data_IF_294698201221
#
_entry.id   IF_294698201221
#
_cell.length_a   1.000
_cell.length_b   1.000
_cell.length_c   1.000
_cell.angle_alpha   90.00
_cell.angle_beta   90.00
_cell.angle_gamma   90.00
#
_symmetry.space_group_name_H-M   'P 1'
#
loop_
_entity.id
_entity.type
_entity.pdbx_description
1 polymer ?
#
# COMPACT_ATOMS: atom_id res chain seq x y z
N UNK A 1 6.26 -2.17 17.49
CA UNK A 1 6.08 -1.06 16.90
C UNK A 1 5.01 -0.03 15.82
N UNK A 2 4.98 0.79 17.27
CA UNK A 2 3.78 1.63 16.76
C UNK A 2 4.58 2.53 15.48
N UNK A 3 3.31 2.47 14.67
CA UNK A 3 3.63 3.34 13.29
C UNK A 3 3.49 4.84 13.97
N UNK A 4 4.52 6.07 13.93
CA UNK A 4 4.25 7.40 13.91
C UNK A 4 3.61 7.55 13.31
N UNK A 5 2.13 8.01 13.46
CA UNK A 5 1.20 8.11 12.56
C UNK A 5 1.47 9.96 12.95
N UNK A 6 1.91 10.61 12.10
CA UNK A 6 1.08 11.87 12.65
C UNK A 6 -0.51 12.33 12.10
N UNK A 7 -0.72 13.07 12.95
CA UNK A 7 -2.18 13.22 13.14
C UNK A 7 -2.43 13.51 11.76
N UNK A 8 -3.21 13.34 10.75
CA UNK A 8 -3.79 14.10 9.40
C UNK A 8 -5.13 14.49 8.95
N UNK A 9 -5.62 14.29 10.92
CA UNK A 9 -7.71 14.86 10.93
C UNK A 9 -7.42 15.24 12.45
N UNK A 10 -8.82 15.92 12.44
CA UNK A 10 -8.69 16.21 13.86
C UNK A 10 -9.26 15.21 14.94
N UNK A 11 -9.81 14.37 14.09
CA UNK A 11 -9.97 12.73 14.84
C UNK A 11 -8.72 11.81 15.33
N UNK A 12 -7.92 12.07 14.89
CA UNK A 12 -6.47 11.67 14.85
C UNK A 12 -6.21 12.60 16.42
N UNK A 13 -6.03 13.08 16.34
CA UNK A 13 -5.35 14.22 17.24
C UNK A 13 -5.88 13.84 18.98
N UNK A 14 -7.04 13.66 19.03
CA UNK A 14 -7.63 13.00 20.49
C UNK A 14 -7.44 11.70 20.80
N UNK A 15 -6.32 11.14 20.31
CA UNK A 15 -5.70 9.42 20.84
C UNK A 15 -4.81 9.66 21.77
N UNK A 16 -5.26 8.34 22.81
CA UNK A 16 -4.41 8.34 24.01
C UNK A 16 -3.65 6.92 23.83
N UNK A 17 -2.59 6.55 24.61
CA UNK A 17 -2.23 5.55 24.48
C UNK A 17 -1.55 5.29 26.09
N UNK A 18 -1.80 3.94 27.02
CA UNK A 18 -1.46 3.16 28.19
C UNK A 18 0.20 3.04 27.55
N UNK A 19 0.98 3.42 28.66
CA UNK A 19 2.02 3.47 28.57
C UNK A 19 2.73 2.50 29.54
N UNK A 20 2.85 1.20 29.66
CA UNK A 20 3.15 0.26 30.68
C UNK A 20 4.66 -0.36 30.80
N UNK A 21 5.45 0.10 30.14
CA UNK A 21 6.83 -0.02 30.31
C UNK A 21 7.22 0.74 30.70
N UNK A 22 8.43 0.45 31.84
CA UNK A 22 9.49 1.50 32.79
C UNK A 22 10.03 2.03 31.29
N UNK A 23 10.89 2.78 31.78
CA UNK A 23 12.30 3.70 30.73
C UNK A 23 11.74 4.31 29.80
N UNK A 24 10.50 4.53 29.33
CA UNK A 24 10.02 5.31 28.19
C UNK A 24 10.06 6.70 28.51
N UNK A 25 10.91 7.28 26.81
CA UNK A 25 11.13 8.76 26.81
C UNK A 25 9.68 8.98 26.54
N UNK A 26 9.45 10.24 26.82
CA UNK A 26 7.85 11.19 26.07
C UNK A 26 8.27 12.16 25.50
N UNK A 27 7.50 12.88 24.32
CA UNK A 27 8.51 13.87 23.79
C UNK A 27 7.58 14.90 24.48
N UNK A 28 7.57 16.33 24.47
CA UNK A 28 7.33 17.84 25.04
C UNK A 28 5.75 17.92 25.07
N UNK A 29 5.28 17.57 23.91
CA UNK A 29 4.20 17.95 23.44
C UNK A 29 2.66 17.03 23.32
N UNK A 30 3.35 15.97 24.68
CA UNK A 30 2.04 15.37 25.25
C UNK A 30 1.78 15.00 26.25
N UNK A 31 0.51 15.46 26.64
CA UNK A 31 0.02 15.98 27.97
C UNK A 31 0.09 14.16 28.30
N UNK A 32 0.46 14.32 29.76
CA UNK A 32 0.67 13.08 30.71
C UNK A 32 -0.56 13.06 31.59
N UNK A 33 -1.56 12.17 31.77
CA UNK A 33 -2.25 11.53 32.68
C UNK A 33 -2.02 10.39 33.72
N UNK A 34 -1.69 10.34 34.91
CA UNK A 34 -1.75 10.05 36.23
C UNK A 34 -2.74 8.92 36.42
N UNK A 35 -2.98 8.13 36.48
CA UNK A 35 -4.76 7.50 37.46
C UNK A 35 -4.16 6.30 38.61
N UNK A 36 -5.09 6.04 39.34
CA UNK A 36 -5.11 5.36 40.18
C UNK A 36 -6.50 4.90 40.43
N UNK A 37 -7.33 5.00 39.80
CA UNK A 37 -8.85 4.93 40.11
C UNK A 37 -9.57 4.18 38.92
N UNK A 38 -8.62 4.66 37.45
CA UNK A 38 -9.28 3.65 36.24
C UNK A 38 -7.60 2.76 35.37
N UNK A 39 -8.07 1.66 35.59
CA UNK A 39 -7.48 1.18 34.19
C UNK A 39 -6.47 2.28 33.48
N UNK A 40 -4.91 1.77 32.93
CA UNK A 40 -4.36 2.45 32.20
C UNK A 40 -4.95 2.55 30.64
N UNK A 41 -4.96 1.23 30.40
CA UNK A 41 -5.34 0.49 29.04
C UNK A 41 -6.87 0.78 28.91
N UNK A 42 -7.81 0.73 29.46
CA UNK A 42 -9.38 1.16 29.33
C UNK A 42 -9.04 2.73 29.07
N UNK A 43 -8.59 3.53 29.89
CA UNK A 43 -8.88 4.90 29.74
C UNK A 43 -7.99 5.18 28.27
N UNK A 44 -7.19 5.19 27.98
CA UNK A 44 -6.63 4.65 26.68
C UNK A 44 -7.63 4.82 25.83
N UNK A 45 -8.22 3.61 25.50
CA UNK A 45 -9.33 2.95 24.71
C UNK A 45 -10.55 4.06 24.78
N UNK A 46 -11.15 4.02 25.77
CA UNK A 46 -12.36 5.42 26.31
C UNK A 46 -11.75 6.58 25.46
N UNK A 47 -10.98 7.22 25.84
CA UNK A 47 -10.53 8.28 25.06
C UNK A 47 -10.21 8.67 24.16
N UNK A 48 -9.73 7.08 23.42
CA UNK A 48 -9.40 7.26 21.57
C UNK A 48 -10.37 6.76 21.21
N UNK A 49 -11.39 5.77 21.50
CA UNK A 49 -12.53 5.39 20.88
C UNK A 49 -14.06 5.44 21.95
N UNK A 50 -14.64 6.71 21.10
CA UNK A 50 -16.13 7.18 21.98
C UNK A 50 -16.59 8.45 22.07
N UNK A 51 -17.17 8.65 22.71
CA UNK A 51 -18.03 10.20 22.95
C UNK A 51 -17.14 10.99 23.68
N UNK A 52 -15.65 10.72 24.26
CA UNK A 52 -14.91 11.20 24.70
C UNK A 52 -14.13 11.81 23.32
N UNK A 53 -13.39 10.88 22.77
CA UNK A 53 -13.04 11.13 21.12
C UNK A 53 -13.36 12.34 20.72
N UNK A 54 -14.68 11.95 20.52
CA UNK A 54 -15.56 13.18 19.57
C UNK A 54 -15.19 14.47 20.11
N UNK A 55 -15.73 14.64 21.61
CA UNK A 55 -15.66 15.99 22.13
C UNK A 55 -14.54 16.89 21.86
N UNK A 56 -13.81 16.00 22.64
CA UNK A 56 -12.57 15.96 22.14
C UNK A 56 -11.77 16.55 20.71
N UNK A 57 -12.15 15.57 19.70
CA UNK A 57 -12.11 15.86 18.42
C UNK A 57 -12.55 17.71 18.11
N UNK A 58 -14.06 17.84 18.74
CA UNK A 58 -14.50 18.88 18.37
C UNK A 58 -13.78 20.26 18.74
N UNK A 59 -13.05 19.92 20.27
CA UNK A 59 -12.69 21.27 20.78
C UNK A 59 -11.16 21.44 20.30
N UNK A 60 -11.03 20.27 19.72
CA UNK A 60 -9.73 20.96 18.64
C UNK A 60 -9.68 21.26 17.19
N UNK A 61 -10.90 21.44 16.70
CA UNK A 61 -11.30 21.98 15.57
C UNK A 61 -12.08 23.43 15.38
N UNK A 62 -11.34 24.23 14.50
CA UNK A 62 -11.35 25.69 14.46
C UNK A 62 -9.97 26.25 14.46
N UNK A 63 -9.17 26.11 14.91
CA UNK A 63 -7.88 26.40 15.58
C UNK A 63 -6.63 26.15 14.07
N UNK A 64 -6.01 27.29 13.63
CA UNK A 64 -4.72 27.51 12.94
C UNK A 64 -3.51 26.39 13.19
N UNK A 65 -3.48 25.67 14.31
CA UNK A 65 -2.60 24.98 15.20
C UNK A 65 -3.85 23.92 15.91
N UNK A 66 -4.21 23.10 15.65
CA UNK A 66 -4.83 21.90 16.25
C UNK A 66 -4.39 21.59 17.94
N UNK A 67 -4.68 21.92 18.87
CA UNK A 67 -4.42 21.58 19.71
C UNK A 67 -5.25 21.61 20.99
N UNK A 68 -4.92 20.37 21.96
CA UNK A 68 -6.01 20.30 22.91
C UNK A 68 -5.18 20.57 24.52
N UNK A 69 -5.96 21.84 25.00
CA UNK A 69 -5.06 22.05 25.76
C UNK A 69 -5.30 21.00 27.28
N UNK A 70 -4.92 21.74 28.36
CA UNK A 70 -4.92 20.56 29.80
C UNK A 70 -5.96 21.19 30.23
N UNK A 71 -6.47 22.21 30.17
CA UNK A 71 -7.95 22.45 30.70
C UNK A 71 -9.60 21.74 29.73
N UNK A 72 -9.16 21.47 28.65
CA UNK A 72 -10.02 20.66 27.90
C UNK A 72 -9.98 19.40 28.43
N UNK A 73 -8.78 18.31 28.54
CA UNK A 73 -9.01 17.10 29.30
C UNK A 73 -9.38 16.92 30.67
N UNK A 74 -9.12 18.37 31.36
CA UNK A 74 -9.61 17.99 33.02
C UNK A 74 -11.00 18.41 32.68
N UNK A 75 -11.80 18.82 32.35
CA UNK A 75 -13.35 19.22 32.09
C UNK A 75 -13.49 17.92 31.50
N UNK A 76 -12.96 16.70 30.77
CA UNK A 76 -13.62 15.69 30.29
C UNK A 76 -15.01 14.97 30.94
N UNK A 77 -15.87 14.89 30.61
CA UNK A 77 -16.51 13.70 31.67
C UNK A 77 -16.25 12.31 31.12
N UNK A 78 -16.34 11.42 31.72
CA UNK A 78 -16.15 10.28 31.37
C UNK A 78 -16.74 9.37 32.66
N UNK A 79 -17.47 8.20 31.66
CA UNK A 79 -18.23 6.97 32.30
C UNK A 79 -17.28 5.79 32.29
N UNK A 80 -17.10 5.45 33.10
CA UNK A 80 -16.29 4.19 34.15
C UNK A 80 -16.86 3.17 34.23
N UNK A 81 -16.77 1.70 34.05
CA UNK A 81 -17.05 0.44 34.42
C UNK A 81 -16.90 0.57 35.79
N UNK A 82 -16.66 -0.77 36.84
CA UNK A 82 -16.26 -1.34 37.88
C UNK A 82 -14.74 -2.03 37.72
N UNK A 83 -13.64 -2.45 38.00
CA UNK A 83 -12.21 -2.68 37.80
C UNK A 83 -12.29 -3.79 37.41
N UNK A 84 -13.28 -4.94 37.38
CA UNK A 84 -13.09 -5.88 37.02
C UNK A 84 -13.65 -6.23 35.34
N UNK A 85 -14.83 -4.90 35.21
CA UNK A 85 -15.24 -4.77 33.60
C UNK A 85 -13.96 -4.20 32.76
N UNK A 86 -13.46 -3.24 33.47
CA UNK A 86 -12.27 -2.10 32.78
C UNK A 86 -11.40 -3.65 32.52
N UNK A 87 -10.26 -3.92 33.22
CA UNK A 87 -9.71 -4.99 32.89
C UNK A 87 -9.88 -6.15 32.03
N UNK A 88 -11.19 -6.66 31.72
CA UNK A 88 -11.84 -7.76 30.48
C UNK A 88 -11.57 -6.72 29.50
N UNK A 89 -12.11 -5.44 29.41
CA UNK A 89 -12.26 -4.81 28.28
C UNK A 89 -10.57 -4.23 27.69
N UNK A 90 -9.76 -4.40 28.53
CA UNK A 90 -8.38 -3.78 28.34
C UNK A 90 -7.84 -5.01 27.66
N UNK A 91 -7.83 -6.00 28.79
CA UNK A 91 -7.29 -7.15 27.93
C UNK A 91 -7.81 -8.11 26.87
N UNK A 92 -9.36 -7.50 26.10
CA UNK A 92 -9.72 -8.20 25.31
C UNK A 92 -8.74 -7.34 23.99
N UNK A 93 -8.66 -6.17 24.27
CA UNK A 93 -8.33 -5.27 22.73
C UNK A 93 -6.70 -5.65 22.76
N UNK A 94 -6.32 -5.68 24.24
CA UNK A 94 -4.62 -5.75 23.96
C UNK A 94 -4.16 -7.53 23.19
N UNK A 95 -5.24 -8.10 23.11
CA UNK A 95 -5.43 -9.73 22.83
C UNK A 95 -5.46 -9.09 21.18
N UNK A 96 -6.35 -8.47 21.00
CA UNK A 96 -6.46 -8.06 18.95
C UNK A 96 -4.95 -7.06 18.50
N UNK A 97 -5.13 -6.64 19.18
CA UNK A 97 -3.98 -5.72 18.70
C UNK A 97 -2.44 -6.63 19.04
N UNK A 98 -2.01 -7.64 19.86
CA UNK A 98 -1.07 -8.80 19.78
C UNK A 98 -1.52 -9.45 18.34
N UNK A 99 -2.65 -9.97 18.12
CA UNK A 99 -2.96 -10.91 17.38
C UNK A 99 -2.19 -10.09 15.79
N UNK A 100 -3.04 -8.82 15.83
CA UNK A 100 -2.88 -7.80 14.44
C UNK A 100 -1.46 -7.55 14.44
N UNK A 101 -0.41 -7.36 15.20
CA UNK A 101 1.04 -7.51 15.44
C UNK A 101 1.58 -8.73 14.62
N UNK A 102 1.07 -9.35 15.43
CA UNK A 102 1.74 -10.94 14.93
C UNK A 102 1.53 -11.12 13.87
N UNK A 103 0.21 -11.05 12.69
CA UNK A 103 -0.14 -11.19 11.62
C UNK A 103 1.01 -10.64 10.91
N UNK A 104 1.01 -9.28 11.02
CA UNK A 104 2.19 -7.91 10.54
C UNK A 104 3.29 -8.59 10.46
N UNK A 105 3.73 -8.71 11.64
CA UNK A 105 5.13 -9.69 11.39
C UNK A 105 5.30 -11.04 10.58
N UNK A 106 4.27 -11.90 10.58
CA UNK A 106 4.27 -13.09 9.84
C UNK A 106 4.16 -12.65 8.03
N UNK A 107 3.57 -11.80 7.58
CA UNK A 107 3.33 -11.06 6.32
C UNK A 107 4.35 -10.50 5.89
N UNK A 108 5.29 -9.69 7.21
CA UNK A 108 6.64 -8.86 6.75
C UNK A 108 7.45 -10.46 6.34
N UNK A 109 7.86 -11.18 6.92
CA UNK A 109 8.38 -12.26 7.08
C UNK A 109 8.46 -13.26 5.55
N UNK A 110 7.10 -13.08 5.52
CA UNK A 110 6.38 -14.35 4.10
C UNK A 110 7.11 -13.33 3.23
N UNK A 111 6.98 -12.00 2.71
CA UNK A 111 7.49 -10.89 2.09
C UNK A 111 9.08 -11.05 1.53
N UNK A 112 9.61 -10.73 2.65
CA UNK A 112 10.95 -11.11 2.80
C UNK A 112 11.73 -12.36 2.19
N UNK A 113 10.64 -13.59 2.48
CA UNK A 113 11.19 -15.01 2.62
C UNK A 113 10.81 -15.11 0.81
N UNK A 114 9.78 -14.65 0.15
CA UNK A 114 9.14 -14.91 -1.00
C UNK A 114 10.22 -14.04 -2.01
N UNK A 115 11.01 -12.76 -1.63
CA UNK A 115 11.91 -11.85 -2.32
C UNK A 115 13.32 -12.43 -2.32
N UNK A 116 13.79 -13.15 -1.36
CA UNK A 116 15.10 -13.62 -0.76
C UNK A 116 14.70 -14.98 -1.93
N UNK A 117 13.58 -15.89 -1.74
CA UNK A 117 13.61 -16.96 -2.84
C UNK A 117 13.50 -16.41 -4.11
N UNK A 118 13.09 -15.50 -4.72
CA UNK A 118 13.08 -14.77 -6.13
C UNK A 118 14.49 -14.85 -6.82
N UNK A 119 14.85 -14.00 -6.26
CA UNK A 119 16.57 -13.77 -6.58
C UNK A 119 17.41 -15.02 -6.42
N UNK A 120 17.48 -15.81 -5.62
CA UNK A 120 18.32 -17.14 -5.47
C UNK A 120 17.70 -18.24 -6.43
N UNK A 121 16.39 -17.63 -7.10
CA UNK A 121 16.21 -18.59 -8.33
C UNK A 121 16.99 -18.49 -9.42
N UNK A 122 17.57 -17.41 -9.47
CA UNK A 122 17.98 -16.52 -10.76
C UNK A 122 19.36 -16.74 -10.57
N UNK A 123 20.37 -17.10 -11.43
CA UNK A 123 21.45 -16.80 -11.41
C UNK A 123 21.90 -15.47 -11.26
N UNK A 124 22.89 -15.33 -10.15
CA UNK A 124 23.76 -13.83 -10.14
C UNK A 124 24.43 -13.50 -11.46
N UNK A 125 24.56 -11.76 -11.37
CA UNK A 125 25.39 -11.81 -12.55
C UNK A 125 26.75 -12.55 -12.49
N UNK A 126 27.18 -12.65 -13.17
CA UNK A 126 28.55 -13.97 -13.26
C UNK A 126 28.73 -14.93 -13.68
N UNK A 127 27.28 -15.36 -12.87
CA UNK A 127 27.11 -17.25 -12.80
C UNK A 127 26.47 -17.45 -13.56
N UNK A 128 26.25 -18.77 -13.78
CA UNK A 128 24.85 -19.43 -14.47
C UNK A 128 24.17 -20.76 -14.01
N UNK A 129 24.46 -20.45 -12.78
CA UNK A 129 23.73 -21.86 -11.64
C UNK A 129 22.80 -20.86 -10.30
N UNK A 130 21.71 -20.64 -10.25
CA UNK A 130 20.71 -20.25 -9.27
C UNK A 130 21.21 -21.06 -8.10
N UNK A 131 21.16 -20.46 -6.58
CA UNK A 131 21.31 -20.79 -5.49
C UNK A 131 20.48 -21.66 -4.81
N UNK A 132 19.31 -21.91 -5.40
CA UNK A 132 18.21 -22.57 -5.41
C UNK A 132 17.26 -22.90 -6.33
N UNK A 133 16.93 -23.83 -6.39
CA UNK A 133 16.21 -24.74 -7.60
C UNK A 133 15.46 -25.75 -6.87
N UNK A 134 13.90 -26.21 -7.89
CA UNK A 134 13.12 -27.08 -7.37
C UNK A 134 14.30 -28.72 -7.75
N UNK A 135 13.62 -29.49 -6.56
CA UNK A 135 14.12 -30.77 -7.19
C UNK A 135 13.80 -31.67 -8.40
N UNK A 136 15.43 -31.82 -8.92
CA UNK A 136 15.31 -32.05 -10.49
C UNK A 136 15.49 -31.30 -11.25
N UNK A 137 15.78 -30.21 -11.02
CA UNK A 137 16.63 -29.39 -12.06
C UNK A 137 18.42 -29.10 -11.29
N UNK A 138 19.12 -29.38 -12.36
CA UNK A 138 20.11 -29.37 -12.25
C UNK A 138 21.05 -28.48 -13.42
N UNK A 139 22.56 -28.13 -13.54
CA UNK A 139 23.09 -28.06 -14.51
C UNK A 139 23.03 -26.22 -14.80
N UNK A 140 23.88 -26.07 -15.62
CA UNK A 140 24.28 -24.06 -16.23
C UNK A 140 23.03 -24.07 -17.05
N UNK A 141 22.99 -22.61 -16.76
CA UNK A 141 21.54 -21.92 -17.79
C UNK A 141 22.62 -21.34 -19.01
N UNK A 142 22.21 -21.44 -19.65
CA UNK A 142 22.36 -21.26 -21.45
C UNK A 142 22.22 -19.24 -21.74
N UNK A 143 22.59 -18.51 -21.76
CA UNK A 143 22.63 -17.26 -21.56
C UNK A 143 22.43 -17.10 -23.37
N UNK A 144 21.09 -16.40 -23.76
CA UNK A 144 20.54 -15.67 -24.82
C UNK A 144 20.19 -14.52 -25.33
N UNK A 145 20.10 -13.95 -26.25
CA UNK A 145 19.81 -12.44 -26.44
C UNK A 145 18.26 -12.53 -26.48
N UNK A 146 18.26 -11.40 -25.85
CA UNK A 146 16.13 -11.29 -26.09
C UNK A 146 15.90 -10.87 -27.50
N UNK A 147 16.84 -10.86 -28.24
CA UNK A 147 16.53 -10.58 -29.83
C UNK A 147 16.36 -12.18 -30.67
N UNK A 148 17.27 -12.62 -29.75
CA UNK A 148 17.23 -14.23 -30.29
C UNK A 148 16.08 -15.69 -30.12
N UNK A 149 15.30 -14.71 -29.11
CA UNK A 149 13.93 -15.35 -28.17
C UNK A 149 12.88 -14.79 -29.64
N UNK A 150 12.87 -13.83 -29.52
CA UNK A 150 11.55 -12.82 -30.27
C UNK A 150 12.29 -11.75 -30.70
N UNK A 151 10.99 -11.01 -31.07
CA UNK A 151 10.88 -9.65 -32.13
C UNK A 151 10.21 -8.74 -31.44
N UNK A 152 10.89 -7.41 -30.85
CA UNK A 152 10.59 -6.21 -30.19
C UNK A 152 9.89 -5.34 -31.17
N UNK A 153 8.70 -4.66 -30.58
CA UNK A 153 7.31 -4.26 -31.33
C UNK A 153 6.93 -3.22 -30.87
N UNK A 154 6.64 -2.34 -31.53
CA UNK A 154 5.92 -1.32 -30.52
C UNK A 154 4.56 -0.84 -31.34
N UNK A 155 3.38 -0.48 -30.76
CA UNK A 155 2.30 0.76 -30.97
C UNK A 155 2.55 1.72 -32.01
N UNK A 156 1.36 1.60 -33.03
CA UNK A 156 1.33 3.07 -33.35
C UNK A 156 1.07 4.23 -32.48
N UNK A 157 1.71 4.96 -32.35
CA UNK A 157 1.46 6.64 -31.24
C UNK A 157 0.03 7.12 -31.50
N UNK A 158 -1.01 7.17 -30.45
CA UNK A 158 -2.35 7.79 -30.37
C UNK A 158 -1.91 9.37 -29.83
N UNK A 159 -2.27 10.24 -30.68
CA UNK A 159 -2.13 11.83 -30.00
C UNK A 159 -3.28 12.03 -29.46
N UNK A 160 -3.40 13.12 -28.47
CA UNK A 160 -4.03 13.72 -27.43
C UNK A 160 -5.57 13.92 -27.87
N UNK A 161 -5.82 14.59 -29.25
CA UNK A 161 -6.35 14.65 -29.69
C UNK A 161 -7.87 13.82 -30.47
N UNK A 162 -6.50 12.55 -30.36
CA UNK A 162 -7.34 10.76 -31.06
C UNK A 162 -7.78 10.35 -29.59
N UNK A 163 -7.99 10.79 -28.25
CA UNK A 163 -8.41 10.39 -27.37
C UNK A 163 -9.64 10.74 -26.78
N UNK A 164 -10.60 10.35 -26.08
CA UNK A 164 -11.81 10.94 -25.52
C UNK A 164 -11.29 10.02 -23.77
N UNK A 165 -12.68 11.08 -23.07
CA UNK A 165 -13.32 10.99 -21.81
C UNK A 165 -14.16 9.37 -21.81
N UNK A 166 -14.79 9.33 -23.04
CA UNK A 166 -16.13 8.26 -23.19
C UNK A 166 -15.69 7.28 -23.43
N UNK A 167 -15.60 6.18 -22.54
CA UNK A 167 -15.49 4.27 -22.30
C UNK A 167 -15.76 4.03 -23.60
N UNK A 168 -14.86 3.39 -24.75
CA UNK A 168 -14.71 2.84 -25.68
C UNK A 168 -14.00 1.82 -25.73
N UNK A 169 -12.39 2.24 -26.44
CA UNK A 169 -11.38 1.18 -25.95
C UNK A 169 -10.55 1.72 -24.92
N UNK A 170 -10.36 1.27 -23.93
CA UNK A 170 -9.10 1.74 -22.86
C UNK A 170 -7.75 2.21 -24.13
N UNK A 171 -7.09 3.17 -23.41
CA UNK A 171 -5.95 3.90 -24.04
C UNK A 171 -4.78 4.04 -22.52
N UNK A 172 -3.91 2.49 -22.50
CA UNK A 172 -2.86 2.64 -21.40
C UNK A 172 -1.60 3.70 -21.54
N UNK A 173 -1.56 5.09 -21.04
CA UNK A 173 -0.51 5.89 -20.91
C UNK A 173 0.44 5.27 -20.16
N UNK A 174 1.72 5.64 -20.25
CA UNK A 174 2.85 5.29 -19.19
C UNK A 174 2.35 5.24 -17.66
N UNK A 175 1.43 6.27 -17.58
CA UNK A 175 1.24 6.43 -16.25
C UNK A 175 0.17 5.63 -15.78
N UNK A 176 -0.90 4.75 -16.70
CA UNK A 176 -1.87 4.17 -16.42
C UNK A 176 -1.84 2.56 -16.90
N UNK A 177 -0.84 2.59 -17.27
CA UNK A 177 0.09 1.32 -17.95
C UNK A 177 0.53 0.00 -16.90
N UNK A 178 -0.79 -1.02 -17.53
CA UNK A 178 -0.77 -2.24 -15.83
C UNK A 178 -1.91 -1.73 -14.52
N UNK A 179 -2.47 -0.63 -15.09
CA UNK A 179 -3.33 0.32 -13.80
C UNK A 179 -5.01 -0.22 -14.54
N UNK A 180 -5.47 1.03 -14.15
CA UNK A 180 -6.68 1.56 -14.43
C UNK A 180 -6.75 2.84 -15.73
N UNK A 181 -7.13 2.08 -16.95
CA UNK A 181 -7.53 3.21 -17.81
C UNK A 181 -8.17 4.68 -17.46
N UNK A 182 -7.38 6.02 -17.94
CA UNK A 182 -7.50 7.45 -17.90
C UNK A 182 -7.68 8.40 -19.41
N UNK A 183 -7.79 7.35 -20.18
CA UNK A 183 -8.45 7.86 -21.73
C UNK A 183 -8.77 6.79 -22.23
N UNK A 184 -9.41 6.92 -23.63
CA UNK A 184 -10.03 5.78 -24.34
C UNK A 184 -9.61 6.63 -25.85
N UNK A 185 -9.75 5.65 -26.83
CA UNK A 185 -9.71 5.87 -27.82
C UNK A 185 -11.32 5.12 -28.79
N UNK A 186 -11.67 5.77 -29.72
CA UNK A 186 -12.58 5.55 -30.86
C UNK A 186 -12.51 3.73 -31.05
N UNK A 187 -13.43 2.88 -31.15
CA UNK A 187 -13.56 1.58 -31.96
C UNK A 187 -12.67 1.70 -33.18
N UNK A 188 -13.50 2.53 -34.20
CA UNK A 188 -12.86 2.47 -35.23
C UNK A 188 -11.48 2.69 -35.41
N UNK A 189 -10.43 3.85 -34.83
CA UNK A 189 -9.35 3.81 -34.55
C UNK A 189 -8.62 2.24 -33.95
N UNK A 190 -9.29 2.30 -33.18
CA UNK A 190 -8.86 0.60 -32.81
C UNK A 190 -8.28 -0.36 -33.45
N UNK A 191 -9.69 -0.54 -34.63
CA UNK A 191 -9.78 -1.78 -35.51
C UNK A 191 -8.54 -1.01 -36.58
N UNK A 192 -8.44 0.29 -36.76
CA UNK A 192 -7.54 0.23 -38.03
C UNK A 192 -6.07 0.33 -37.42
N UNK A 193 -6.00 0.91 -36.47
CA UNK A 193 -4.41 0.63 -35.74
C UNK A 193 -3.82 -1.01 -35.75
N UNK A 194 -5.14 -2.21 -34.82
CA UNK A 194 -4.45 -3.00 -35.05
C UNK A 194 -4.08 -3.75 -36.03
N UNK A 195 -5.04 -3.90 -37.15
CA UNK A 195 -4.76 -4.05 -38.79
C UNK A 195 -3.84 -3.72 -39.22
N UNK A 196 -3.36 -2.77 -39.16
CA UNK A 196 -2.11 -2.20 -40.46
C UNK A 196 -1.01 -1.62 -39.30
N UNK A 197 -0.73 -1.87 -38.12
CA UNK A 197 0.46 -1.48 -37.22
C UNK A 197 0.83 -3.01 -36.33
N UNK A 198 1.79 -3.52 -35.96
CA UNK A 198 2.07 -3.75 -34.94
C UNK A 198 1.34 -3.74 -33.93
N UNK A 199 0.77 -5.11 -33.37
CA UNK A 199 -0.27 -4.87 -32.23
C UNK A 199 -0.21 -6.43 -31.24
N UNK A 200 -0.21 -6.14 -29.82
CA UNK A 200 0.25 -7.36 -29.02
C UNK A 200 -0.85 -8.52 -29.28
N UNK A 201 -0.68 -10.13 -29.48
CA UNK A 201 -1.74 -11.12 -29.11
C UNK A 201 -1.75 -11.98 -27.60
N UNK A 202 -2.68 -12.34 -27.21
CA UNK A 202 -2.62 -12.85 -26.02
C UNK A 202 -1.37 -13.79 -25.40
N UNK A 203 -1.16 -13.71 -24.56
CA UNK A 203 0.41 -13.78 -23.59
C UNK A 203 1.51 -13.17 -23.74
N UNK A 204 1.41 -12.56 -24.85
CA UNK A 204 2.81 -11.60 -25.40
C UNK A 204 3.07 -10.44 -24.28
N UNK A 205 4.06 -10.28 -23.91
CA UNK A 205 4.69 -9.52 -22.70
C UNK A 205 4.53 -7.96 -23.06
N UNK A 206 4.22 -6.97 -22.72
CA UNK A 206 4.34 -6.00 -22.42
C UNK A 206 5.58 -4.80 -21.34
N UNK A 207 6.30 -4.35 -21.81
CA UNK A 207 7.09 -3.77 -20.97
C UNK A 207 7.36 -2.00 -21.59
N UNK A 208 6.90 -1.18 -20.13
CA UNK A 208 7.13 0.21 -19.92
C UNK A 208 8.96 0.77 -20.49
N UNK A 209 9.09 0.91 -21.32
CA UNK A 209 10.33 1.98 -21.60
C UNK A 209 10.88 3.15 -21.59
N UNK A 210 9.91 3.92 -21.00
CA UNK A 210 9.38 5.20 -20.76
C UNK A 210 9.13 5.51 -19.52
N UNK A 211 9.23 6.74 -18.58
CA UNK A 211 8.55 7.16 -17.74
C UNK A 211 8.84 6.18 -16.53
N UNK A 212 7.86 5.55 -15.91
CA UNK A 212 7.79 4.11 -14.80
C UNK A 212 8.42 3.05 -15.61
N UNK A 213 9.85 3.06 -15.90
CA UNK A 213 10.29 1.81 -16.81
C UNK A 213 10.67 0.17 -16.06
N UNK A 214 10.52 -0.55 -17.22
CA UNK A 214 10.70 -1.85 -16.55
C UNK A 214 9.00 -2.24 -15.62
N UNK A 215 8.29 -1.69 -15.60
CA UNK A 215 7.10 -2.43 -15.47
C UNK A 215 6.51 -2.97 -16.55
N UNK A 216 6.43 -4.25 -16.31
CA UNK A 216 5.75 -5.79 -17.40
C UNK A 216 4.46 -6.20 -16.96
N UNK A 217 3.50 -5.86 -17.83
CA UNK A 217 2.12 -6.85 -17.56
C UNK A 217 2.10 -7.74 -19.37
N UNK A 218 1.43 -8.98 -19.01
CA UNK A 218 0.73 -9.79 -20.29
C UNK A 218 -0.10 -9.37 -20.89
N UNK A 219 0.04 -9.46 -22.17
CA UNK A 219 -1.34 -9.09 -22.69
C UNK A 219 -2.27 -10.11 -22.90
N UNK A 220 -3.43 -9.67 -22.19
CA UNK A 220 -4.68 -10.71 -21.76
C UNK A 220 -5.80 -11.18 -22.91
N UNK A 221 -5.79 -10.19 -24.44
CA UNK A 221 -6.44 -10.80 -25.03
C UNK A 221 -7.52 -9.62 -25.63
N UNK A 222 -7.64 -8.85 -24.47
CA UNK A 222 -8.68 -7.74 -24.39
C UNK A 222 -9.00 -6.30 -25.27
N UNK A 223 -10.00 -6.13 -25.93
CA UNK A 223 -9.72 -5.17 -26.93
C UNK A 223 -9.75 -3.54 -25.74
N UNK A 224 -7.90 -3.24 -26.20
CA UNK A 224 -7.31 -2.50 -25.51
C UNK A 224 -5.99 -1.77 -26.10
N UNK A 225 -5.63 -0.48 -26.08
CA UNK A 225 -4.18 -0.10 -26.87
C UNK A 225 -3.44 0.67 -25.86
N UNK A 226 -2.29 0.61 -26.52
CA UNK A 226 -1.23 0.79 -25.56
C UNK A 226 -0.34 1.58 -26.36
N UNK A 227 0.20 2.66 -25.63
CA UNK A 227 1.37 3.77 -25.75
C UNK A 227 2.52 3.09 -26.81
N UNK A 228 3.23 3.85 -27.55
CA UNK A 228 3.89 3.89 -28.20
C UNK A 228 5.03 2.92 -27.41
N UNK A 229 5.70 3.19 -26.59
CA UNK A 229 6.58 3.26 -24.88
C UNK A 229 6.36 1.85 -24.73
N UNK A 230 5.48 1.60 -24.37
CA UNK A 230 4.88 0.28 -23.48
C UNK A 230 5.24 -1.11 -24.30
N UNK A 231 5.52 -1.07 -25.28
CA UNK A 231 6.12 -2.51 -25.98
C UNK A 231 7.31 -2.68 -25.93
N UNK A 232 7.48 -4.49 -26.03
CA UNK A 232 8.92 -4.91 -26.25
C UNK A 232 8.59 -6.56 -25.79
#
# INVERSE_FOLDING_TARGET
>A
MKLLYLPETAEDIARASAILEPNIIIGSDLHIIYTDKIDPVFLSLLISHGNSNKELSRLAQGKSVVHLGVNDLRNLIIDYPNDKEQSQIGTFFQHLDSLITRHQQKYTKLLTFKKAMLEKMFPKAGADVPEIRFKGFDGKWDEMKLGDIGSVAMNKRIFKNQTSEKEEIPFYKIGTFGGIADAFISRELFEEYKSKYSYPKKGDILISASGSIGRIVQYSGADEYFQDSNIV
#
